data_IF_942150833046
#
_entry.id   IF_942150833046
#
_cell.length_a   1.000
_cell.length_b   1.000
_cell.length_c   1.000
_cell.angle_alpha   90.00
_cell.angle_beta   90.00
_cell.angle_gamma   90.00
#
_symmetry.space_group_name_H-M   'P 1'
#
loop_
_entity.id
_entity.type
_entity.pdbx_description
1 polymer ?
#
# COMPACT_ATOMS: atom_id res chain seq x y z
N UNK A 1 25.30 61.26 11.15
CA UNK A 1 24.15 60.76 11.84
C UNK A 1 24.47 59.16 11.78
N UNK A 2 24.95 59.09 13.33
CA UNK A 2 25.31 57.33 13.36
C UNK A 2 24.33 56.77 13.88
N UNK A 3 24.39 55.33 13.88
CA UNK A 3 23.35 54.29 14.44
C UNK A 3 23.73 53.26 13.70
N UNK A 4 24.90 52.58 14.28
CA UNK A 4 24.92 51.81 15.29
C UNK A 4 24.07 50.25 14.85
N UNK A 5 24.84 48.78 14.95
CA UNK A 5 25.10 47.94 14.93
C UNK A 5 24.16 47.11 16.52
N UNK A 6 23.42 46.59 16.51
CA UNK A 6 22.42 45.85 17.18
C UNK A 6 22.02 44.39 17.08
N UNK A 7 22.66 43.97 17.31
CA UNK A 7 22.59 41.73 17.40
C UNK A 7 21.98 41.42 18.33
N UNK A 8 20.71 41.57 18.43
CA UNK A 8 19.89 41.21 19.52
C UNK A 8 19.22 40.13 19.40
N UNK A 9 19.95 38.62 19.67
CA UNK A 9 19.54 37.36 19.60
C UNK A 9 18.13 37.37 20.85
N UNK A 10 17.49 36.65 19.82
CA UNK A 10 16.27 36.17 20.95
C UNK A 10 15.71 34.95 20.23
N UNK A 11 15.39 33.85 21.04
CA UNK A 11 15.10 32.32 20.08
C UNK A 11 13.82 31.23 20.13
N UNK A 12 14.09 30.72 18.95
CA UNK A 12 13.14 29.18 19.08
C UNK A 12 11.93 29.48 19.44
N UNK A 13 11.09 29.98 18.13
CA UNK A 13 9.70 29.28 18.04
C UNK A 13 9.74 28.12 18.24
N UNK A 14 9.53 27.11 19.19
CA UNK A 14 9.33 25.65 19.56
C UNK A 14 8.38 25.30 18.61
N UNK A 15 8.26 24.61 17.36
CA UNK A 15 7.27 23.99 16.43
C UNK A 15 7.05 22.67 16.91
N UNK A 16 6.54 22.51 18.43
CA UNK A 16 5.83 21.29 18.95
C UNK A 16 4.84 20.60 18.18
N UNK A 17 5.68 19.65 17.29
CA UNK A 17 5.88 18.29 16.99
C UNK A 17 5.43 17.30 18.02
N UNK A 18 4.01 16.69 18.39
CA UNK A 18 3.65 15.91 18.75
C UNK A 18 4.18 14.30 17.83
N UNK A 19 5.36 14.53 18.85
CA UNK A 19 6.39 13.26 18.49
C UNK A 19 5.66 11.67 19.34
N UNK A 20 5.29 10.59 19.05
CA UNK A 20 5.83 9.77 20.29
C UNK A 20 4.91 8.13 19.45
N UNK A 21 3.75 8.21 19.32
CA UNK A 21 2.62 7.21 18.94
C UNK A 21 2.05 7.13 17.39
N UNK A 22 1.79 8.49 16.76
CA UNK A 22 1.03 8.60 15.05
C UNK A 22 1.69 8.01 14.23
N UNK A 23 2.86 8.60 13.91
CA UNK A 23 4.16 8.21 13.06
C UNK A 23 4.30 6.21 13.17
N UNK A 24 4.40 5.72 14.21
CA UNK A 24 4.62 4.24 14.13
C UNK A 24 3.23 3.15 13.63
N UNK A 25 1.97 4.08 14.02
CA UNK A 25 0.56 3.43 14.03
C UNK A 25 0.45 3.24 12.33
N UNK A 26 0.48 4.34 11.76
CA UNK A 26 0.76 5.13 10.07
C UNK A 26 1.27 3.65 9.43
N UNK A 27 2.43 3.28 9.94
CA UNK A 27 3.49 2.77 8.87
C UNK A 27 3.24 1.55 9.29
N UNK A 28 2.79 1.04 10.72
CA UNK A 28 2.28 -0.10 10.82
C UNK A 28 0.82 -0.55 10.14
N UNK A 29 0.00 0.57 9.81
CA UNK A 29 -1.42 0.12 9.18
C UNK A 29 -1.03 -0.11 7.38
N UNK A 30 0.10 0.68 7.18
CA UNK A 30 0.61 0.81 5.37
C UNK A 30 1.32 -0.51 5.38
N UNK A 31 1.83 -0.84 6.05
CA UNK A 31 2.46 -2.56 5.79
C UNK A 31 1.72 -3.59 5.92
N UNK A 32 0.67 -3.48 6.63
CA UNK A 32 -0.48 -4.48 6.64
C UNK A 32 -1.69 -4.36 5.78
N UNK A 33 -1.70 -2.79 5.30
CA UNK A 33 -2.19 -3.14 4.05
C UNK A 33 -1.16 -3.49 2.73
N UNK A 34 0.11 -3.40 2.27
CA UNK A 34 0.92 -4.08 1.37
C UNK A 34 0.67 -5.60 1.62
N UNK A 35 0.88 -6.19 3.00
CA UNK A 35 0.48 -7.62 3.06
C UNK A 35 -1.00 -7.88 2.31
N UNK A 36 -1.87 -7.35 2.81
CA UNK A 36 -3.00 -7.49 2.13
C UNK A 36 -3.40 -7.39 0.66
N UNK A 37 -2.58 -6.51 -0.06
CA UNK A 37 -2.15 -6.19 -1.71
C UNK A 37 -1.60 -7.56 -2.11
N UNK A 38 -0.49 -7.59 -1.64
CA UNK A 38 0.25 -8.66 -1.92
C UNK A 38 -0.31 -10.17 -1.87
N UNK A 39 -1.26 -10.42 -0.95
CA UNK A 39 -1.92 -12.11 -0.67
C UNK A 39 -3.04 -11.66 -1.34
N UNK A 40 -3.97 -11.03 -1.88
CA UNK A 40 -5.19 -11.08 -2.21
C UNK A 40 -4.62 -11.13 -4.18
N UNK A 41 -3.07 -10.49 -4.57
CA UNK A 41 -2.86 -10.98 -5.94
C UNK A 41 -2.00 -12.16 -5.91
N UNK A 42 -1.97 -12.44 -4.86
CA UNK A 42 -1.13 -14.53 -4.63
C UNK A 42 -2.87 -15.17 -4.95
N UNK A 43 -4.19 -14.76 -4.56
CA UNK A 43 -4.57 -15.31 -4.31
C UNK A 43 -5.27 -15.44 -5.83
N UNK A 44 -5.40 -14.58 -6.45
CA UNK A 44 -5.95 -14.20 -8.13
C UNK A 44 -4.66 -15.03 -9.06
N UNK A 45 -3.60 -15.07 -8.56
CA UNK A 45 -2.74 -15.72 -9.64
C UNK A 45 -2.89 -17.36 -9.45
N UNK A 46 -2.87 -17.64 -8.02
CA UNK A 46 -3.09 -18.84 -7.92
C UNK A 46 -3.91 -19.83 -8.31
N UNK A 47 -5.19 -18.99 -9.09
CA UNK A 47 -6.27 -19.55 -9.30
C UNK A 47 -6.02 -19.41 -11.21
N UNK A 48 -4.73 -19.22 -11.85
CA UNK A 48 -4.43 -18.66 -12.65
C UNK A 48 -5.26 -17.52 -13.27
N UNK A 49 -5.45 -16.95 -12.65
CA UNK A 49 -6.02 -15.36 -13.15
C UNK A 49 -4.66 -14.59 -13.60
N UNK A 50 -4.72 -13.71 -14.41
CA UNK A 50 -3.67 -12.67 -14.90
C UNK A 50 -4.56 -11.64 -14.98
N UNK A 51 -4.29 -10.39 -14.43
CA UNK A 51 -5.14 -9.16 -14.66
C UNK A 51 -5.01 -8.53 -15.84
N UNK A 52 -3.36 -8.27 -16.38
CA UNK A 52 -3.01 -7.69 -17.35
C UNK A 52 -2.67 -6.31 -17.79
N UNK A 53 -3.21 -5.49 -16.34
CA UNK A 53 -3.70 -4.18 -16.20
C UNK A 53 -3.59 -3.86 -14.88
N UNK A 54 -2.54 -4.51 -13.93
CA UNK A 54 -2.58 -4.51 -12.66
C UNK A 54 -1.81 -2.88 -11.73
N UNK A 55 -2.70 -1.93 -11.59
CA UNK A 55 -2.01 -0.31 -10.99
C UNK A 55 -3.01 -0.46 -9.77
N UNK A 56 -2.34 0.75 -9.28
CA UNK A 56 -3.27 0.97 -7.62
C UNK A 56 -4.81 1.36 -8.23
N UNK A 57 -4.71 1.93 -9.46
CA UNK A 57 -6.12 2.34 -9.81
C UNK A 57 -7.31 1.75 -9.36
N UNK A 58 -6.85 -0.11 -9.88
CA UNK A 58 -7.52 -1.16 -9.73
C UNK A 58 -7.41 -1.93 -8.68
N UNK A 59 -7.64 -0.98 -7.84
CA UNK A 59 -7.85 -1.57 -6.06
C UNK A 59 -8.55 -1.26 -5.60
N UNK A 60 -9.56 -1.55 -4.94
CA UNK A 60 -10.32 -1.18 -3.80
C UNK A 60 -10.46 -1.20 -2.55
N UNK A 61 -10.51 -0.54 -1.54
CA UNK A 61 -10.61 -0.47 -0.09
C UNK A 61 -12.11 -0.75 0.62
N UNK A 62 -12.47 -1.94 1.04
CA UNK A 62 -13.79 -2.20 1.71
C UNK A 62 -13.55 -1.86 3.28
N UNK A 63 -13.48 -1.04 3.91
CA UNK A 63 -13.96 -0.75 5.34
C UNK A 63 -14.70 -1.95 6.15
N UNK A 64 -13.83 -2.75 6.96
CA UNK A 64 -14.56 -3.73 7.97
C UNK A 64 -16.04 -3.31 8.55
N UNK A 65 -17.06 -4.39 7.97
CA UNK A 65 -18.32 -4.43 8.32
C UNK A 65 -18.56 -4.27 9.56
N UNK A 66 -19.18 -3.09 10.29
CA UNK A 66 -19.53 -3.40 12.28
C UNK A 66 -20.49 -4.41 11.76
N UNK A 67 -19.79 -5.28 13.32
CA UNK A 67 -19.80 -6.52 13.96
C UNK A 67 -21.69 -6.53 14.16
N UNK A 68 -22.30 -7.57 13.64
CA UNK A 68 -23.50 -7.55 13.66
C UNK A 68 -23.67 -7.62 15.53
N UNK A 69 -24.18 -6.86 15.95
CA UNK A 69 -24.30 -6.50 17.08
C UNK A 69 -23.70 -5.25 17.65
N UNK A 70 -23.24 -4.06 17.16
CA UNK A 70 -22.65 -2.66 17.42
C UNK A 70 -24.03 -2.15 16.90
N UNK A 71 -25.11 -2.16 18.07
CA UNK A 71 -26.67 -1.00 18.10
C UNK A 71 -26.64 0.16 16.94
N UNK A 72 -27.48 0.52 16.29
CA UNK A 72 -27.93 1.71 15.51
C UNK A 72 -27.10 3.15 16.37
N UNK A 73 -27.01 4.02 15.60
CA UNK A 73 -25.76 5.13 16.14
C UNK A 73 -27.21 5.71 17.06
N UNK A 74 -26.94 5.87 18.97
CA UNK A 74 -28.16 6.24 19.58
C UNK A 74 -27.86 7.65 18.83
N UNK A 75 -29.12 8.16 19.07
CA UNK A 75 -29.55 9.69 18.91
C UNK A 75 -28.77 10.53 20.18
N UNK A 76 -28.41 10.01 21.53
CA UNK A 76 -27.79 10.76 22.08
C UNK A 76 -26.00 10.21 22.77
N UNK A 77 -25.60 11.04 22.67
CA UNK A 77 -24.18 10.83 22.54
C UNK A 77 -23.83 11.35 24.21
N UNK A 78 -23.78 9.88 24.91
CA UNK A 78 -23.07 10.50 26.56
C UNK A 78 -21.68 10.07 26.11
N UNK A 79 -21.18 11.16 26.67
CA UNK A 79 -18.97 11.68 26.38
C UNK A 79 -18.32 10.85 26.97
N UNK A 80 -18.96 9.99 27.53
CA UNK A 80 -18.04 8.81 28.32
C UNK A 80 -17.91 7.23 28.25
N UNK A 81 -18.06 7.10 27.26
CA UNK A 81 -17.77 5.24 26.41
C UNK A 81 -16.79 5.64 25.15
N UNK A 82 -15.46 6.00 25.50
CA UNK A 82 -14.85 5.55 24.20
C UNK A 82 -14.56 4.32 24.00
N UNK A 83 -15.33 3.92 23.62
CA UNK A 83 -15.06 2.41 22.42
C UNK A 83 -14.22 2.85 21.43
N UNK A 84 -12.86 3.10 22.07
CA UNK A 84 -11.52 2.96 21.01
C UNK A 84 -11.85 1.88 19.49
N UNK A 85 -12.62 2.12 19.06
CA UNK A 85 -12.07 0.96 17.51
C UNK A 85 -11.89 2.33 16.48
N UNK A 86 -10.20 2.66 17.23
CA UNK A 86 -9.81 3.30 15.93
C UNK A 86 -9.57 2.15 14.91
N UNK A 87 -10.57 2.50 14.02
CA UNK A 87 -10.30 1.81 12.59
C UNK A 87 -9.64 2.52 11.67
N UNK A 88 -8.46 2.32 11.17
CA UNK A 88 -7.45 3.19 10.47
C UNK A 88 -8.05 3.02 9.33
N UNK A 89 -8.17 4.20 8.29
CA UNK A 89 -8.67 4.71 7.21
C UNK A 89 -8.59 3.38 6.19
N UNK A 90 -7.25 2.75 6.38
CA UNK A 90 -6.96 1.94 5.51
C UNK A 90 -7.50 0.28 6.26
N UNK A 91 -8.37 -0.11 7.15
CA UNK A 91 -8.40 -1.11 7.58
C UNK A 91 -9.78 -1.78 6.79
N UNK A 92 -9.64 -3.29 6.52
CA UNK A 92 -10.79 -3.95 5.65
C UNK A 92 -10.05 -4.61 4.67
N UNK A 93 -10.87 -4.58 3.77
CA UNK A 93 -10.88 -5.48 2.59
C UNK A 93 -10.34 -5.36 1.39
N UNK A 94 -8.57 -5.85 0.55
CA UNK A 94 -8.46 -5.79 -0.32
C UNK A 94 -9.42 -6.36 -2.04
N UNK A 95 -10.11 -5.35 -2.92
CA UNK A 95 -11.00 -5.63 -4.02
C UNK A 95 -9.84 -5.11 -5.12
N UNK A 96 -9.30 -6.42 -6.18
CA UNK A 96 -8.84 -5.94 -7.22
C UNK A 96 -10.23 -6.11 -8.34
N UNK A 97 -10.38 -4.83 -9.11
CA UNK A 97 -11.11 -4.79 -9.71
C UNK A 97 -10.36 -4.10 -11.37
N UNK A 98 -11.76 -4.37 -12.25
CA UNK A 98 -11.04 -3.96 -13.99
C UNK A 98 -10.26 -5.07 -14.63
N UNK A 99 -11.01 -6.23 -14.60
CA UNK A 99 -10.88 -7.79 -15.14
C UNK A 99 -10.96 -7.88 -16.53
N UNK A 100 -10.82 -6.52 -17.83
CA UNK A 100 -11.31 -6.13 -18.87
C UNK A 100 -9.63 -6.33 -19.93
N UNK A 101 -8.69 -6.89 -18.94
CA UNK A 101 -7.36 -7.26 -20.17
C UNK A 101 -7.05 -8.47 -19.35
N UNK A 102 -8.09 -9.14 -18.59
CA UNK A 102 -7.56 -10.12 -17.49
C UNK A 102 -7.46 -11.48 -18.58
N UNK A 103 -6.62 -12.00 -18.61
CA UNK A 103 -6.27 -13.53 -18.74
C UNK A 103 -6.46 -14.57 -17.82
N UNK A 104 -6.35 -16.48 -18.64
CA UNK A 104 -5.91 -17.39 -18.12
C UNK A 104 -4.80 -18.02 -18.58
N UNK A 105 -3.79 -17.84 -17.55
CA UNK A 105 -2.50 -18.19 -17.59
C UNK A 105 -1.76 -18.89 -16.62
N UNK A 106 -1.12 -20.06 -16.93
CA UNK A 106 -0.16 -21.03 -16.18
C UNK A 106 1.32 -20.41 -16.00
N UNK A 107 1.74 -18.92 -17.18
CA UNK A 107 2.48 -18.69 -17.10
C UNK A 107 3.17 -17.30 -16.19
N UNK A 108 4.92 -18.35 -15.59
CA UNK A 108 5.48 -17.07 -14.35
C UNK A 108 5.76 -16.22 -14.97
N UNK A 109 5.92 -15.57 -16.32
CA UNK A 109 5.56 -15.02 -16.72
C UNK A 109 4.79 -13.71 -16.81
N UNK A 110 3.36 -13.98 -17.18
CA UNK A 110 2.62 -12.69 -17.23
C UNK A 110 2.70 -12.49 -15.99
N UNK A 111 2.22 -13.61 -14.78
CA UNK A 111 1.91 -13.18 -13.50
C UNK A 111 3.30 -12.11 -12.93
N UNK A 112 4.74 -12.01 -13.33
CA UNK A 112 5.38 -11.28 -13.67
C UNK A 112 5.32 -9.89 -13.71
N UNK A 113 5.27 -9.63 -15.44
CA UNK A 113 4.38 -8.77 -15.50
C UNK A 113 3.90 -8.13 -14.95
N UNK A 114 2.68 -8.52 -14.19
CA UNK A 114 1.56 -8.14 -13.18
C UNK A 114 2.07 -7.53 -12.59
N UNK A 115 2.86 -8.34 -11.63
CA UNK A 115 3.94 -7.68 -10.11
C UNK A 115 5.01 -6.49 -10.91
N UNK A 116 5.29 -6.41 -11.95
CA UNK A 116 6.35 -4.83 -12.68
C UNK A 116 5.49 -3.77 -13.28
N UNK A 117 4.15 -4.37 -13.55
CA UNK A 117 3.24 -3.27 -13.51
C UNK A 117 2.71 -2.57 -12.27
N UNK A 118 2.41 -3.63 -11.45
CA UNK A 118 2.47 -2.95 -10.24
C UNK A 118 3.57 -2.21 -9.30
N UNK A 119 4.15 -2.78 -9.48
CA UNK A 119 5.85 -2.16 -9.07
C UNK A 119 5.99 -0.39 -9.66
N UNK A 120 5.97 -0.42 -10.68
CA UNK A 120 6.11 0.59 -11.79
C UNK A 120 4.74 1.89 -11.25
N UNK A 121 3.26 1.10 -11.49
CA UNK A 121 2.25 2.07 -10.97
C UNK A 121 2.92 2.73 -9.48
N UNK A 122 3.27 1.88 -8.55
CA UNK A 122 3.77 2.30 -7.01
C UNK A 122 4.76 3.63 -6.89
N UNK A 123 5.90 3.37 -7.73
CA UNK A 123 7.16 4.16 -8.46
C UNK A 123 6.48 5.61 -8.73
N UNK A 124 5.25 5.58 -9.65
CA UNK A 124 5.00 6.75 -9.95
C UNK A 124 4.11 7.79 -9.17
N UNK A 125 2.78 6.45 -8.70
CA UNK A 125 2.62 7.69 -8.33
C UNK A 125 2.12 7.50 -6.60
N UNK A 126 2.89 6.60 -5.80
CA UNK A 126 2.90 6.70 -4.61
C UNK A 126 4.18 6.72 -4.20
N UNK A 127 5.69 7.53 -4.24
CA UNK A 127 7.07 7.27 -4.33
C UNK A 127 7.37 7.03 -2.87
N UNK A 128 6.85 7.23 -1.64
CA UNK A 128 7.18 7.18 -0.99
C UNK A 128 6.46 5.91 -0.20
N UNK A 129 5.81 5.28 -0.66
CA UNK A 129 5.03 3.58 -0.10
C UNK A 129 5.90 2.92 -0.83
N UNK A 130 6.58 3.22 -2.17
CA UNK A 130 7.43 2.44 -2.71
C UNK A 130 8.23 1.29 -1.72
N UNK A 131 8.74 1.96 -0.78
CA UNK A 131 9.67 1.78 0.36
C UNK A 131 9.20 0.24 0.65
N UNK A 132 7.72 0.25 0.96
CA UNK A 132 6.90 -0.91 1.61
C UNK A 132 6.71 -1.91 0.63
N UNK A 133 7.15 -1.83 -0.96
CA UNK A 133 6.51 -2.97 -2.00
C UNK A 133 6.92 -4.29 -1.44
N UNK A 134 8.32 -3.95 -1.02
CA UNK A 134 8.50 -5.30 -0.10
C UNK A 134 7.55 -6.11 0.49
N UNK A 135 7.05 -5.38 1.30
CA UNK A 135 5.82 -6.04 2.42
C UNK A 135 4.93 -6.98 1.18
N UNK A 136 4.28 -5.89 -0.21
CA UNK A 136 3.56 -6.79 -0.74
C UNK A 136 4.12 -8.11 -1.58
N UNK A 137 5.72 -7.96 -2.12
CA UNK A 137 6.11 -9.37 -2.75
C UNK A 137 6.73 -10.69 -1.89
N UNK A 138 6.60 -10.13 -0.20
CA UNK A 138 6.85 -11.37 0.77
C UNK A 138 5.25 -11.83 1.15
N UNK A 139 4.23 -11.13 1.18
CA UNK A 139 2.96 -11.91 1.12
C UNK A 139 2.29 -12.27 0.26
N UNK A 140 3.17 -11.87 -1.10
CA UNK A 140 2.60 -12.90 -2.07
C UNK A 140 3.35 -14.42 -2.65
N UNK A 141 4.80 -14.31 -2.25
CA UNK A 141 6.17 -15.26 -1.54
C UNK A 141 4.90 -16.46 -1.15
N UNK A 142 4.35 -16.31 -0.65
CA UNK A 142 3.82 -16.88 0.59
C UNK A 142 2.34 -17.62 0.73
N UNK A 143 1.75 -17.16 -1.06
CA UNK A 143 0.48 -17.28 -0.99
C UNK A 143 0.19 -18.53 -1.72
N UNK A 144 1.04 -18.60 -2.64
CA UNK A 144 1.01 -20.50 -3.16
C UNK A 144 2.41 -20.64 -3.54
N UNK A 145 2.09 -22.54 -4.02
CA UNK A 145 3.29 -23.57 -3.95
C UNK A 145 4.15 -22.33 -5.20
N UNK A 146 3.69 -21.83 -6.23
CA UNK A 146 4.59 -21.29 -7.41
C UNK A 146 5.26 -19.89 -7.34
N UNK A 147 4.52 -18.88 -6.24
CA UNK A 147 4.67 -17.78 -6.29
C UNK A 147 6.67 -17.44 -6.18
N UNK A 148 7.06 -18.20 -5.85
CA UNK A 148 8.64 -17.84 -5.33
C UNK A 148 9.17 -17.91 -6.51
N UNK A 149 9.07 -18.91 -7.43
CA UNK A 149 9.20 -19.06 -9.19
C UNK A 149 8.95 -18.04 -10.40
N UNK A 150 7.51 -16.83 -9.62
CA UNK A 150 7.46 -15.75 -10.36
C UNK A 150 8.18 -15.08 -9.72
N UNK A 151 8.42 -14.73 -8.49
CA UNK A 151 9.45 -13.75 -7.54
C UNK A 151 10.81 -13.75 -8.31
N UNK A 152 11.28 -14.88 -9.02
CA UNK A 152 12.46 -15.43 -9.64
C UNK A 152 12.39 -14.49 -10.95
N UNK A 153 11.38 -14.61 -11.97
CA UNK A 153 10.56 -14.26 -13.21
C UNK A 153 10.70 -12.73 -13.01
N UNK A 154 10.42 -12.42 -11.81
CA UNK A 154 10.40 -10.91 -12.12
C UNK A 154 11.61 -10.14 -11.82
N UNK A 155 12.21 -10.93 -11.43
CA UNK A 155 13.94 -10.06 -11.69
C UNK A 155 14.17 -9.97 -13.71
N UNK A 156 13.56 -11.23 -14.03
CA UNK A 156 14.69 -10.89 -15.33
C UNK A 156 13.90 -10.15 -16.26
N UNK A 157 11.94 -10.13 -16.13
CA UNK A 157 11.24 -8.81 -16.04
C UNK A 157 11.58 -7.33 -15.71
N UNK A 158 12.38 -7.04 -14.89
CA UNK A 158 12.66 -5.81 -14.33
C UNK A 158 14.00 -5.57 -15.03
N UNK A 159 14.72 -6.51 -15.09
CA UNK A 159 16.26 -6.24 -15.70
C UNK A 159 15.73 -5.82 -17.47
N UNK A 160 14.75 -6.59 -18.16
CA UNK A 160 14.12 -6.23 -19.36
C UNK A 160 13.61 -4.85 -19.77
N UNK A 161 12.61 -4.78 -18.40
CA UNK A 161 12.19 -3.39 -18.08
C UNK A 161 12.97 -2.13 -18.23
N UNK A 162 14.31 -2.40 -18.15
CA UNK A 162 15.51 -1.21 -17.12
C UNK A 162 15.98 -1.18 -18.81
N UNK A 163 16.14 -1.57 -19.72
CA UNK A 163 16.69 -1.74 -21.03
C UNK A 163 15.22 -0.37 -22.32
N UNK A 164 14.46 -1.02 -22.02
CA UNK A 164 13.24 0.38 -22.55
C UNK A 164 13.09 1.26 -22.24
N UNK A 165 13.52 1.92 -20.64
CA UNK A 165 13.89 3.15 -20.13
C UNK A 165 15.06 4.02 -20.60
N UNK A 166 16.06 3.29 -21.24
CA UNK A 166 17.16 3.85 -21.61
C UNK A 166 17.27 4.47 -23.21
N UNK A 167 16.26 4.24 -23.94
CA UNK A 167 15.73 4.79 -25.03
C UNK A 167 14.93 5.35 -25.67
N UNK A 168 14.07 6.25 -24.53
CA UNK A 168 13.40 7.17 -24.39
C UNK A 168 13.63 8.75 -24.60
#
# INVERSE_FOLDING_TARGET
>A
MAYADDRARRPDAEHRTPAGDAGGRDVADLRDLMRRIGAAIGRMHKIGVVHGDLTTSNMMLRPPKPAPGTAAPNPNPNPTASSSSSSSVVDGDVFIIDFGLASQSTSDEDRAVDLYVLERAFGSTHPRAEAYFRDVLDAYRTSYKQAPVTLKKLEDVRMRGRKRSMIG
#
